data_IF_356953928711
#
_entry.id   IF_356953928711
#
_cell.length_a   1.000
_cell.length_b   1.000
_cell.length_c   1.000
_cell.angle_alpha   90.00
_cell.angle_beta   90.00
_cell.angle_gamma   90.00
#
_symmetry.space_group_name_H-M   'P 1'
#
loop_
_entity.id
_entity.type
_entity.pdbx_description
1 polymer ?
#
# COMPACT_ATOMS: atom_id res chain seq x y z
N UNK A 1 15.44 24.66 18.33
CA UNK A 1 14.82 23.28 18.46
C UNK A 1 15.00 23.46 17.04
N UNK A 2 15.57 22.19 16.22
CA UNK A 2 15.14 21.64 14.98
C UNK A 2 14.12 21.05 15.21
N UNK A 3 12.87 21.34 14.20
CA UNK A 3 11.54 20.46 14.16
C UNK A 3 11.89 19.64 13.32
N UNK A 4 11.47 18.31 13.95
CA UNK A 4 12.00 17.45 13.07
C UNK A 4 10.80 17.67 11.84
N UNK A 5 11.27 17.15 10.39
CA UNK A 5 10.21 17.50 9.27
C UNK A 5 10.44 16.09 8.70
N UNK A 6 9.59 15.28 9.09
CA UNK A 6 9.32 14.04 8.22
C UNK A 6 9.31 14.19 6.90
N UNK A 7 8.95 14.96 5.77
CA UNK A 7 9.36 15.04 4.97
C UNK A 7 10.81 14.88 4.02
N UNK A 8 11.51 16.34 4.93
CA UNK A 8 12.68 16.47 4.35
C UNK A 8 13.67 15.14 4.94
N UNK A 9 13.55 14.45 5.97
CA UNK A 9 14.06 12.96 6.79
C UNK A 9 14.00 12.09 5.04
N UNK A 10 12.62 12.36 4.87
CA UNK A 10 12.37 11.13 3.34
C UNK A 10 13.64 11.10 2.78
N UNK A 11 13.61 12.61 1.67
CA UNK A 11 13.78 13.02 1.10
C UNK A 11 15.96 12.56 1.17
N UNK A 12 15.88 13.30 2.65
CA UNK A 12 17.43 12.91 3.28
C UNK A 12 17.92 10.92 3.16
N UNK A 13 16.55 10.60 2.92
CA UNK A 13 16.85 9.02 3.17
C UNK A 13 17.11 8.74 4.48
N UNK A 14 16.56 8.91 5.39
CA UNK A 14 16.56 9.29 7.24
C UNK A 14 15.03 8.51 7.51
N UNK A 15 14.33 8.87 6.84
CA UNK A 15 12.78 8.35 7.36
C UNK A 15 12.63 7.15 6.69
N UNK A 16 12.31 6.25 7.31
CA UNK A 16 12.22 4.86 6.67
C UNK A 16 10.52 4.44 6.85
N UNK A 17 9.71 5.35 7.75
CA UNK A 17 8.12 5.14 7.91
C UNK A 17 7.22 6.06 6.52
N UNK A 18 7.59 6.37 5.59
CA UNK A 18 7.29 6.68 4.31
C UNK A 18 5.87 6.68 3.80
N UNK A 19 5.84 4.96 4.45
CA UNK A 19 4.08 4.62 4.22
C UNK A 19 3.63 5.35 5.27
N UNK A 20 3.62 6.11 6.48
CA UNK A 20 2.59 7.16 7.06
C UNK A 20 2.83 8.53 6.93
N UNK A 21 3.91 9.01 5.57
CA UNK A 21 3.77 10.26 4.77
C UNK A 21 2.78 10.25 3.91
N UNK A 22 3.27 9.25 2.60
CA UNK A 22 2.57 9.14 1.58
C UNK A 22 1.50 8.28 1.04
N UNK A 23 0.42 8.15 0.38
CA UNK A 23 -0.72 7.05 0.00
C UNK A 23 -1.99 7.91 0.27
N UNK A 24 -2.84 6.89 0.14
CA UNK A 24 -4.62 7.11 0.47
C UNK A 24 -4.88 6.93 1.98
N UNK A 25 -5.66 7.74 3.14
CA UNK A 25 -5.39 7.31 4.17
C UNK A 25 -7.07 8.05 4.25
N UNK A 26 -8.12 6.57 4.72
CA UNK A 26 -9.78 6.70 5.34
C UNK A 26 -9.55 7.29 6.68
N UNK A 27 -10.17 8.55 6.91
CA UNK A 27 -11.05 9.58 7.65
C UNK A 27 -12.24 9.30 7.65
N UNK A 28 -12.91 9.73 9.03
CA UNK A 28 -14.32 9.97 9.20
C UNK A 28 -15.11 9.88 8.01
N UNK A 29 -15.14 11.06 7.21
CA UNK A 29 -15.95 12.17 6.33
C UNK A 29 -15.18 11.95 5.11
N UNK A 30 -14.21 11.11 4.58
CA UNK A 30 -13.74 10.98 3.58
C UNK A 30 -11.96 10.36 3.58
N UNK A 31 -11.67 10.59 2.46
CA UNK A 31 -9.80 10.36 2.31
C UNK A 31 -9.12 11.58 1.75
N UNK A 32 -8.22 11.18 2.82
CA UNK A 32 -6.87 11.96 2.74
C UNK A 32 -5.69 11.25 1.73
N UNK A 33 -5.40 12.11 0.55
CA UNK A 33 -4.55 11.76 -0.50
C UNK A 33 -3.13 12.68 0.30
N UNK A 34 -2.04 11.89 -0.48
CA UNK A 34 -0.69 12.13 0.01
C UNK A 34 0.26 11.76 -1.57
N UNK A 35 1.60 12.76 -1.83
CA UNK A 35 1.92 12.05 -2.69
C UNK A 35 3.44 12.82 -2.90
N UNK A 36 4.08 12.33 -3.55
CA UNK A 36 6.01 12.93 -3.94
C UNK A 36 5.57 13.41 -5.52
N UNK A 37 5.47 14.36 -5.79
CA UNK A 37 5.59 14.59 -7.12
C UNK A 37 6.31 16.30 -7.59
N UNK A 38 7.92 16.41 -7.12
CA UNK A 38 8.23 16.97 -7.32
C UNK A 38 8.53 18.32 -8.52
N UNK A 39 8.42 17.43 -10.01
CA UNK A 39 8.69 18.19 -10.72
C UNK A 39 7.43 17.91 -11.82
N UNK A 40 5.77 17.79 -10.84
CA UNK A 40 4.78 18.30 -11.67
C UNK A 40 4.42 19.59 -11.42
N UNK A 41 3.75 20.25 -12.67
CA UNK A 41 3.01 21.25 -12.23
C UNK A 41 1.50 21.31 -12.19
N UNK A 42 0.84 20.31 -11.97
CA UNK A 42 -0.16 20.10 -11.59
C UNK A 42 -0.34 18.26 -11.05
N UNK A 43 -1.03 18.13 -9.91
CA UNK A 43 -1.45 16.77 -9.24
C UNK A 43 -3.05 16.77 -9.06
N UNK A 44 -3.41 15.67 -9.49
CA UNK A 44 -5.16 15.38 -9.49
C UNK A 44 -5.19 14.25 -9.02
N UNK A 45 -6.68 13.87 -8.34
CA UNK A 45 -6.74 12.20 -7.71
C UNK A 45 -8.32 12.37 -8.46
N UNK A 46 -8.38 11.03 -8.81
CA UNK A 46 -9.58 10.65 -9.81
C UNK A 46 -9.88 9.02 -9.41
N UNK A 47 -10.90 8.42 -9.22
CA UNK A 47 -11.45 7.19 -8.71
C UNK A 47 -12.86 6.88 -8.28
N UNK A 48 -13.36 5.64 -8.55
CA UNK A 48 -14.55 5.71 -8.17
C UNK A 48 -15.50 6.58 -7.31
N UNK A 49 -15.09 7.25 -6.85
CA UNK A 49 -15.67 8.54 -5.75
C UNK A 49 -16.03 10.00 -6.69
N UNK A 50 -15.57 9.90 -7.79
CA UNK A 50 -15.99 10.27 -9.15
C UNK A 50 -15.85 10.29 -10.14
N UNK A 51 -16.48 8.98 -10.62
CA UNK A 51 -16.75 8.16 -11.33
C UNK A 51 -15.85 8.50 -12.56
N UNK A 52 -14.25 8.66 -12.07
CA UNK A 52 -12.85 8.77 -12.69
C UNK A 52 -12.95 9.93 -13.38
N UNK A 53 -13.93 11.19 -12.93
CA UNK A 53 -13.75 12.12 -13.59
C UNK A 53 -12.12 12.78 -13.50
N UNK A 54 -11.52 13.04 -14.30
CA UNK A 54 -10.12 14.07 -14.66
C UNK A 54 -9.98 14.86 -13.98
N UNK A 55 -11.05 16.08 -13.58
CA UNK A 55 -11.03 17.47 -13.25
C UNK A 55 -11.75 17.81 -12.16
N UNK A 56 -11.93 16.43 -10.87
CA UNK A 56 -12.57 16.57 -10.08
C UNK A 56 -11.79 17.03 -8.59
N UNK A 57 -10.46 16.44 -8.42
CA UNK A 57 -10.35 16.56 -6.97
C UNK A 57 -8.36 17.02 -7.36
N UNK A 58 -8.37 18.20 -7.24
CA UNK A 58 -7.03 18.64 -7.36
C UNK A 58 -6.24 18.98 -6.06
N UNK A 59 -4.86 18.40 -5.98
CA UNK A 59 -4.32 18.46 -4.98
C UNK A 59 -3.57 19.98 -4.65
N UNK A 60 -3.83 20.40 -3.40
CA UNK A 60 -2.51 21.41 -3.48
C UNK A 60 -1.07 21.02 -3.21
N UNK A 61 -0.02 22.06 -4.06
CA UNK A 61 1.47 21.64 -3.17
C UNK A 61 1.76 22.42 -2.10
N UNK A 62 2.35 21.64 -2.05
CA UNK A 62 2.97 21.16 -0.41
C UNK A 62 4.99 21.71 -0.62
N UNK A 63 5.40 21.95 0.59
CA UNK A 63 6.80 22.15 0.45
C UNK A 63 7.23 20.86 -0.09
N UNK A 64 8.79 20.58 -0.50
CA UNK A 64 9.50 19.81 -0.98
C UNK A 64 8.92 18.73 -2.15
N UNK A 65 7.67 19.48 -2.78
CA UNK A 65 7.30 18.53 -4.41
C UNK A 65 6.14 17.55 -3.78
N UNK A 66 5.83 17.39 -1.96
CA UNK A 66 4.74 16.81 -2.06
C UNK A 66 3.35 17.36 -2.30
N UNK A 67 2.79 16.32 -2.49
CA UNK A 67 0.88 17.15 -3.17
C UNK A 67 -0.12 16.34 -1.99
N UNK A 68 -1.21 16.94 -1.53
CA UNK A 68 -2.06 16.56 -0.20
C UNK A 68 -3.45 17.18 -0.83
N UNK A 69 -4.66 16.79 -0.64
CA UNK A 69 -5.91 16.69 -0.81
C UNK A 69 -6.57 16.13 0.04
N UNK A 70 -8.02 16.35 0.53
CA UNK A 70 -8.69 15.43 1.11
C UNK A 70 -10.30 15.36 0.29
N UNK A 71 -10.93 14.46 -0.08
CA UNK A 71 -11.72 13.48 -0.70
C UNK A 71 -13.03 13.35 -0.19
N UNK A 72 -13.99 14.16 0.10
CA UNK A 72 -15.29 14.48 0.89
C UNK A 72 -16.19 13.38 0.59
N UNK A 73 -16.79 12.04 1.14
CA UNK A 73 -17.20 11.08 0.67
C UNK A 73 -16.36 9.53 0.03
N UNK A 74 -15.24 9.69 -0.18
CA UNK A 74 -14.11 8.88 -0.73
C UNK A 74 -14.27 7.61 0.40
N UNK A 75 -13.81 6.23 -0.14
CA UNK A 75 -14.35 5.76 1.16
C UNK A 75 -13.35 4.47 1.03
N UNK A 76 -12.97 3.36 2.02
CA UNK A 76 -12.13 2.35 1.82
C UNK A 76 -12.66 1.27 0.70
N UNK A 77 -11.86 0.62 -0.09
CA UNK A 77 -12.62 -0.51 -1.14
C UNK A 77 -12.61 0.02 -2.52
N UNK A 78 -12.61 1.61 -2.33
CA UNK A 78 -12.94 2.09 -4.19
C UNK A 78 -11.44 2.29 -4.75
N UNK A 79 -11.52 2.32 -5.54
CA UNK A 79 -10.41 2.43 -6.82
C UNK A 79 -10.12 4.04 -6.55
N UNK A 80 -8.62 3.83 -7.54
CA UNK A 80 -8.25 5.63 -7.37
C UNK A 80 -7.06 5.55 -8.58
N UNK A 81 -6.33 6.30 -9.00
CA UNK A 81 -4.90 6.92 -9.73
C UNK A 81 -5.03 8.39 -9.51
N UNK A 82 -3.57 8.79 -9.28
CA UNK A 82 -2.80 10.17 -9.98
C UNK A 82 -3.08 10.66 -10.96
N UNK A 83 -3.56 11.59 -11.53
CA UNK A 83 -3.46 12.07 -12.64
C UNK A 83 -2.44 13.44 -12.26
N UNK A 84 -1.01 13.22 -13.05
CA UNK A 84 0.15 14.28 -12.93
C UNK A 84 0.38 14.87 -14.26
N UNK A 85 0.01 16.85 -14.33
CA UNK A 85 0.75 16.85 -15.30
C UNK A 85 2.60 17.31 -15.49
N UNK A 86 2.91 16.78 -16.06
CA UNK A 86 4.58 17.25 -16.02
C UNK A 86 4.79 18.79 -16.37
N UNK A 87 6.12 19.57 -16.28
CA UNK A 87 6.76 21.13 -16.89
C UNK A 87 6.62 20.69 -18.38
N UNK A 88 6.36 19.58 -19.18
CA UNK A 88 6.39 19.57 -20.71
C UNK A 88 5.06 19.81 -20.91
N UNK A 89 3.64 19.68 -20.15
CA UNK A 89 2.61 19.46 -20.45
C UNK A 89 1.86 18.10 -20.76
N UNK A 90 3.01 17.07 -20.31
CA UNK A 90 2.49 15.63 -20.82
C UNK A 90 1.69 15.54 -19.62
N UNK A 91 0.55 14.47 -19.55
CA UNK A 91 -0.25 14.06 -18.64
C UNK A 91 -0.56 12.31 -18.41
N UNK A 92 -0.44 11.63 -17.13
CA UNK A 92 -0.12 10.65 -17.11
C UNK A 92 -0.60 10.25 -15.90
N UNK A 93 -1.85 8.98 -16.25
CA UNK A 93 -2.20 8.39 -15.15
C UNK A 93 -1.41 7.41 -14.42
N UNK A 94 -1.19 7.61 -13.26
CA UNK A 94 -0.09 6.69 -12.13
C UNK A 94 -0.99 5.97 -11.05
N UNK A 95 -0.45 4.58 -10.87
CA UNK A 95 -0.94 4.10 -9.28
C UNK A 95 -0.06 4.75 -8.26
N UNK A 96 -0.70 4.95 -6.91
CA UNK A 96 0.09 5.40 -6.40
C UNK A 96 1.14 3.85 -5.52
N UNK A 97 2.11 5.08 -5.41
CA UNK A 97 3.65 3.83 -5.19
C UNK A 97 3.52 3.68 -3.38
N UNK A 98 2.84 4.70 -2.97
CA UNK A 98 2.69 3.89 -1.38
C UNK A 98 1.03 3.39 -1.06
N UNK A 99 0.48 2.69 -2.17
CA UNK A 99 -0.75 2.42 -1.63
C UNK A 99 -1.02 1.15 -0.95
N UNK A 100 -1.52 0.76 0.01
CA UNK A 100 -1.65 -0.61 1.32
C UNK A 100 -2.19 -1.94 0.01
N UNK A 101 -3.37 -1.13 -1.43
CA UNK A 101 -3.74 -2.35 -1.97
C UNK A 101 -4.01 -2.03 -3.34
N UNK A 102 -4.07 -2.63 -4.41
CA UNK A 102 -3.48 -2.63 -5.67
C UNK A 102 -5.19 -3.56 -6.29
N UNK A 103 -5.60 -2.86 -7.13
CA UNK A 103 -6.46 -3.32 -8.17
C UNK A 103 -6.12 -5.61 -8.80
N UNK A 104 -6.91 -5.90 -8.83
CA UNK A 104 -6.71 -7.04 -9.40
C UNK A 104 -6.27 -7.12 -10.99
N UNK A 105 -4.80 -7.77 -11.40
CA UNK A 105 -4.61 -7.80 -12.86
C UNK A 105 -6.01 -7.90 -13.60
N UNK A 106 -6.37 -7.31 -14.86
CA UNK A 106 -5.00 -6.88 -15.64
C UNK A 106 -5.35 -5.04 -15.02
N UNK A 107 -5.91 -4.88 -14.21
CA UNK A 107 -5.92 -3.89 -13.54
C UNK A 107 -5.04 -3.23 -13.41
N UNK A 108 -5.17 -1.58 -12.69
CA UNK A 108 -3.55 -1.14 -12.81
C UNK A 108 -4.14 0.37 -11.71
N UNK A 109 -4.95 0.53 -11.06
CA UNK A 109 -5.66 1.42 -10.22
C UNK A 109 -5.08 0.69 -8.83
N UNK A 110 -4.72 1.40 -7.54
CA UNK A 110 -4.39 1.69 -6.23
C UNK A 110 -6.27 1.50 -5.48
N UNK A 111 -6.47 0.94 -4.50
CA UNK A 111 -7.47 0.89 -4.05
C UNK A 111 -6.82 1.51 -2.34
N UNK A 112 -8.06 2.36 -2.02
CA UNK A 112 -8.23 2.86 -0.57
C UNK A 112 -8.21 1.60 0.06
N UNK A 113 -7.25 1.57 0.91
CA UNK A 113 -7.13 0.65 1.89
C UNK A 113 -7.36 0.69 3.43
N UNK A 114 -7.57 0.28 4.68
CA UNK A 114 -7.57 0.52 6.06
C UNK A 114 -6.64 -1.07 6.13
N UNK A 115 -5.96 -0.89 7.42
CA UNK A 115 -5.25 -1.93 7.84
C UNK A 115 -5.88 -1.85 9.17
N UNK A 116 -6.52 -3.44 9.46
CA UNK A 116 -7.82 -3.91 10.65
C UNK A 116 -7.48 -5.04 11.03
N UNK A 117 -6.02 -5.49 10.53
CA UNK A 117 -6.34 -6.99 11.49
C UNK A 117 -6.07 -7.40 12.75
N UNK A 118 -6.69 -7.61 13.66
CA UNK A 118 -6.39 -7.85 15.00
C UNK A 118 -5.05 -9.07 15.09
N UNK A 119 -3.73 -8.68 15.30
CA UNK A 119 -2.97 -9.86 15.79
C UNK A 119 -2.83 -10.43 17.02
N UNK A 120 -2.77 -11.61 17.03
CA UNK A 120 -3.15 -12.49 18.38
C UNK A 120 -2.08 -13.31 18.36
N UNK A 121 -0.63 -12.41 18.29
CA UNK A 121 0.74 -13.50 17.89
C UNK A 121 1.62 -12.96 19.04
N UNK A 122 0.86 -11.50 20.08
CA UNK A 122 1.30 -11.04 21.34
C UNK A 122 2.82 -11.87 21.91
N UNK A 123 2.01 -13.12 22.63
CA UNK A 123 3.39 -13.85 23.71
C UNK A 123 4.38 -14.35 22.03
N UNK A 124 3.93 -14.70 21.15
CA UNK A 124 4.83 -15.73 20.27
C UNK A 124 5.65 -13.72 20.01
N UNK A 125 5.74 -12.96 19.61
CA UNK A 125 6.37 -11.29 19.04
C UNK A 125 7.09 -11.08 20.57
N UNK A 126 6.18 -11.34 22.01
CA UNK A 126 7.55 -10.99 22.83
C UNK A 126 8.53 -12.01 23.45
N UNK A 127 8.45 -13.65 22.57
CA UNK A 127 9.67 -14.40 23.01
C UNK A 127 10.57 -14.38 21.57
N UNK A 128 10.52 -14.17 20.62
CA UNK A 128 10.83 -14.12 19.32
C UNK A 128 12.49 -13.37 19.55
N UNK A 129 12.79 -12.35 20.29
CA UNK A 129 14.28 -12.15 20.15
C UNK A 129 15.15 -13.49 21.16
N UNK A 130 14.75 -14.18 21.69
CA UNK A 130 15.19 -15.17 22.49
C UNK A 130 15.46 -16.42 21.76
N UNK A 131 14.72 -16.68 20.46
CA UNK A 131 15.06 -18.00 19.34
C UNK A 131 16.29 -17.48 18.92
N UNK A 132 17.32 -18.02 19.48
CA UNK A 132 18.82 -18.16 18.97
C UNK A 132 19.14 -19.71 18.86
N UNK A 133 18.26 -20.56 18.72
CA UNK A 133 18.59 -21.72 18.25
C UNK A 133 18.60 -21.90 16.51
N UNK A 134 18.86 -23.41 16.21
CA UNK A 134 19.44 -23.78 15.03
C UNK A 134 17.64 -23.59 14.23
N UNK A 135 17.52 -22.94 13.20
CA UNK A 135 16.18 -22.86 12.46
C UNK A 135 16.67 -23.69 10.77
N UNK A 136 15.15 -24.37 10.54
CA UNK A 136 14.86 -24.99 9.39
C UNK A 136 14.23 -23.93 8.41
N UNK A 137 14.74 -23.29 6.99
CA UNK A 137 13.96 -22.67 6.26
C UNK A 137 13.88 -23.34 5.12
N UNK A 138 12.19 -22.73 5.05
CA UNK A 138 11.47 -23.83 3.38
C UNK A 138 11.16 -23.15 2.80
N UNK A 139 11.59 -22.10 1.75
CA UNK A 139 11.03 -21.38 1.06
C UNK A 139 10.43 -21.94 -0.61
N UNK A 140 9.14 -21.06 -0.30
CA UNK A 140 8.19 -21.61 -1.03
C UNK A 140 7.35 -21.00 -2.15
N UNK A 141 7.36 -20.82 -3.52
CA UNK A 141 6.56 -20.68 -4.67
C UNK A 141 5.10 -20.83 -3.97
N UNK A 142 4.56 -20.01 -3.38
CA UNK A 142 3.10 -20.73 -3.11
C UNK A 142 2.02 -20.71 -4.72
N UNK A 143 1.92 -19.80 -5.14
CA UNK A 143 1.08 -20.73 -6.93
C UNK A 143 1.67 -21.49 -7.58
N UNK A 144 2.78 -21.70 -7.48
CA UNK A 144 3.59 -22.80 -8.27
C UNK A 144 3.51 -24.32 -7.46
N UNK A 145 3.59 -24.35 -6.24
CA UNK A 145 4.73 -25.37 -4.99
C UNK A 145 3.46 -26.70 -5.68
N UNK A 146 2.27 -26.10 -4.96
CA UNK A 146 1.24 -27.32 -5.28
C UNK A 146 -0.23 -26.76 -5.92
N UNK A 147 -1.15 -27.34 -6.58
CA UNK A 147 -2.31 -27.05 -6.86
C UNK A 147 -3.18 -28.25 -6.62
N UNK A 148 -4.66 -27.73 -6.57
CA UNK A 148 -5.66 -28.74 -6.69
C UNK A 148 -5.58 -29.65 -8.14
N UNK A 149 -6.75 -30.87 -8.35
CA UNK A 149 -6.57 -31.26 -9.25
C UNK A 149 -6.87 -30.69 -10.62
N UNK A 150 -7.81 -29.67 -10.63
CA UNK A 150 -8.53 -29.14 -11.06
C UNK A 150 -7.91 -28.29 -11.50
N UNK A 151 -6.39 -28.01 -11.25
CA UNK A 151 -5.22 -26.64 -11.58
C UNK A 151 -5.58 -25.28 -10.80
N UNK A 152 -6.80 -25.47 -10.19
CA UNK A 152 -6.96 -23.97 -9.17
C UNK A 152 -5.51 -24.16 -8.08
N UNK A 153 -5.56 -23.16 -7.78
CA UNK A 153 -4.58 -22.38 -6.32
C UNK A 153 -5.03 -23.17 -5.21
N UNK A 154 -3.99 -23.28 -4.03
CA UNK A 154 -4.32 -23.72 -2.78
C UNK A 154 -4.91 -22.05 -2.50
N UNK A 155 -6.01 -21.95 -1.23
CA UNK A 155 -5.94 -20.69 -0.47
C UNK A 155 -5.15 -20.93 0.54
N UNK A 156 -4.75 -19.77 1.28
CA UNK A 156 -3.83 -19.89 2.75
C UNK A 156 -4.07 -20.78 3.75
N UNK A 157 -5.35 -20.73 3.61
CA UNK A 157 -6.13 -21.79 4.83
C UNK A 157 -5.11 -23.40 4.36
N UNK A 158 -5.56 -23.57 3.66
CA UNK A 158 -5.27 -25.41 2.71
C UNK A 158 -3.53 -25.11 2.41
N UNK A 159 -2.89 -23.99 2.52
CA UNK A 159 -1.40 -24.02 2.88
C UNK A 159 -0.35 -24.40 3.54
N UNK A 160 -0.99 -23.74 4.66
CA UNK A 160 -0.96 -23.06 5.79
C UNK A 160 -1.05 -25.18 6.90
N UNK A 161 -2.32 -26.04 6.42
CA UNK A 161 -2.80 -27.08 6.66
C UNK A 161 -1.29 -28.20 6.25
N UNK A 162 -1.22 -27.99 4.94
CA UNK A 162 0.01 -28.61 4.15
C UNK A 162 1.35 -28.61 4.57
N UNK A 163 1.89 -27.45 5.27
CA UNK A 163 2.45 -27.15 6.08
C UNK A 163 2.52 -28.34 7.26
N UNK A 164 1.65 -28.42 8.06
CA UNK A 164 1.28 -28.60 9.37
C UNK A 164 1.67 -30.70 9.02
N UNK A 165 1.16 -30.99 7.89
CA UNK A 165 1.46 -32.50 7.28
C UNK A 165 2.72 -32.65 6.92
N UNK A 166 3.43 -31.59 6.65
CA UNK A 166 4.88 -31.80 5.99
C UNK A 166 5.94 -32.16 6.96
N UNK A 167 5.71 -32.08 8.15
CA UNK A 167 6.35 -32.44 9.25
C UNK A 167 6.65 -33.50 9.84
N UNK A 168 7.76 -33.76 10.03
CA UNK A 168 8.13 -35.39 10.23
C UNK A 168 7.69 -35.62 11.52
N UNK A 169 7.34 -36.47 11.46
CA UNK A 169 6.62 -36.96 12.81
C UNK A 169 7.88 -37.36 13.22
N UNK A 170 8.28 -36.93 14.66
CA UNK A 170 9.59 -37.82 15.55
C UNK A 170 9.00 -39.17 16.17
#
# INVERSE_FOLDING_TARGET
MDTYRPEQAWIDGTNFDAQKLFGARAEPNGVSFSVWAPNARSVRVTGDFCSWSDSAHWLSRGDLGVWRGFVPGARAGQLYKYIIEGADGSVVWKADPFALAAEVRPGTASRIHTLSYNWTDGEWMAGRRALGGPRNIYEVHAGSWRRHTDGSFYTWYELLSLIHISEPTR
#
